data_IF_356354395072
#
_entry.id   IF_356354395072
#
_cell.length_a   1.000
_cell.length_b   1.000
_cell.length_c   1.000
_cell.angle_alpha   90.00
_cell.angle_beta   90.00
_cell.angle_gamma   90.00
#
_symmetry.space_group_name_H-M   'P 1'
#
loop_
_entity.id
_entity.type
_entity.pdbx_description
1 polymer ?
#
# COMPACT_ATOMS: atom_id res chain seq x y z
N UNK A 1 -16.96 3.11 18.69
CA UNK A 1 -17.04 2.29 17.48
C UNK A 1 -16.98 3.21 16.01
N UNK A 2 -16.21 3.27 15.89
CA UNK A 2 -15.79 3.85 14.13
C UNK A 2 -16.84 3.20 13.46
N UNK A 3 -17.75 3.75 12.51
CA UNK A 3 -19.18 3.49 12.11
C UNK A 3 -18.56 4.04 9.99
N UNK A 4 -19.05 3.11 9.39
CA UNK A 4 -18.44 2.80 7.57
C UNK A 4 -19.12 4.18 7.21
N UNK A 5 -18.69 5.56 7.24
CA UNK A 5 -19.35 6.92 6.80
C UNK A 5 -20.25 6.66 5.35
N UNK A 6 -19.81 5.93 4.18
CA UNK A 6 -20.07 5.68 3.35
C UNK A 6 -21.66 4.22 3.26
N UNK A 7 -21.22 3.62 3.99
CA UNK A 7 -22.47 3.12 4.71
C UNK A 7 -23.95 3.50 5.29
N UNK A 8 -23.36 4.40 6.67
CA UNK A 8 -24.42 4.83 6.98
C UNK A 8 -24.51 6.50 6.80
N UNK A 9 -24.17 7.02 5.75
CA UNK A 9 -24.54 8.22 5.12
C UNK A 9 -24.31 8.49 3.68
N UNK A 10 -24.10 7.80 2.60
CA UNK A 10 -24.13 7.16 0.92
C UNK A 10 -24.82 7.92 0.28
N UNK A 11 -26.19 8.04 1.26
CA UNK A 11 -27.13 8.68 0.73
C UNK A 11 -27.09 10.29 0.07
N UNK A 12 -26.37 11.10 1.28
CA UNK A 12 -25.81 12.03 1.03
C UNK A 12 -24.75 12.70 0.01
N UNK A 13 -23.67 11.57 -0.08
CA UNK A 13 -22.79 11.78 -1.37
C UNK A 13 -23.26 11.99 -2.72
N UNK A 14 -22.70 13.03 -2.96
CA UNK A 14 -23.37 13.83 -4.49
C UNK A 14 -22.35 13.44 -5.32
N UNK A 15 -22.40 13.36 -6.84
CA UNK A 15 -21.35 12.92 -7.54
C UNK A 15 -21.00 14.44 -8.74
N UNK A 16 -21.36 15.70 -7.73
CA UNK A 16 -20.92 16.49 -8.37
C UNK A 16 -20.71 17.57 -7.41
N UNK A 17 -19.80 18.45 -7.84
CA UNK A 17 -18.45 19.13 -6.73
C UNK A 17 -17.57 19.74 -7.43
N UNK A 18 -16.74 20.35 -6.41
CA UNK A 18 -15.43 20.77 -6.53
C UNK A 18 -14.42 19.56 -7.10
N UNK A 19 -13.55 19.78 -7.46
CA UNK A 19 -12.21 19.06 -7.35
C UNK A 19 -11.75 18.50 -6.25
N UNK A 20 -10.92 17.57 -5.93
CA UNK A 20 -9.82 16.94 -4.52
C UNK A 20 -8.91 16.62 -5.15
N UNK A 21 -7.60 17.28 -4.75
CA UNK A 21 -6.20 16.77 -4.62
C UNK A 21 -6.02 16.57 -3.45
N UNK A 22 -5.59 14.98 -3.02
CA UNK A 22 -4.87 14.62 -1.59
C UNK A 22 -3.47 14.59 -2.09
N UNK A 23 -2.80 15.43 -1.81
CA UNK A 23 -1.07 14.98 -1.72
C UNK A 23 -0.63 14.07 -0.56
N UNK A 24 -0.06 12.85 -0.69
CA UNK A 24 0.65 12.11 0.71
C UNK A 24 2.15 12.35 0.32
N UNK A 25 2.65 12.67 1.59
CA UNK A 25 3.85 12.72 1.68
C UNK A 25 4.27 11.57 1.99
N UNK A 26 4.93 10.70 1.66
CA UNK A 26 5.06 9.32 2.10
C UNK A 26 5.54 9.20 3.64
N UNK A 27 5.30 8.60 4.49
CA UNK A 27 6.33 8.90 6.17
C UNK A 27 6.62 10.23 6.69
N UNK A 28 5.62 11.51 6.20
CA UNK A 28 5.62 12.31 6.62
C UNK A 28 6.13 12.72 8.02
N UNK A 29 5.41 12.35 8.17
CA UNK A 29 5.92 12.61 10.42
C UNK A 29 6.65 12.13 10.92
N UNK A 30 7.25 12.88 11.81
CA UNK A 30 8.37 12.93 12.47
C UNK A 30 8.28 12.68 14.24
N UNK A 31 9.70 12.76 14.68
CA UNK A 31 10.10 12.99 16.10
C UNK A 31 10.71 14.11 16.16
N UNK A 32 10.87 14.68 17.23
CA UNK A 32 11.81 15.73 17.83
C UNK A 32 13.34 14.65 17.96
N UNK A 33 14.25 15.37 17.26
CA UNK A 33 15.30 14.65 17.10
C UNK A 33 16.65 15.33 16.93
N UNK A 34 17.02 16.07 15.51
CA UNK A 34 18.25 17.03 16.07
C UNK A 34 17.86 18.33 16.29
N UNK A 35 18.79 18.85 17.22
CA UNK A 35 18.33 19.94 17.96
C UNK A 35 16.94 19.99 18.09
N UNK A 36 16.53 19.62 18.79
CA UNK A 36 15.01 19.01 18.64
C UNK A 36 13.77 19.58 18.27
N UNK A 37 14.09 18.97 17.28
CA UNK A 37 13.02 19.45 15.51
C UNK A 37 12.80 18.06 15.34
N UNK A 38 12.08 18.28 14.14
CA UNK A 38 11.12 16.90 13.59
C UNK A 38 11.81 17.60 11.96
N UNK A 39 12.16 16.70 11.38
CA UNK A 39 12.76 16.53 9.95
C UNK A 39 11.61 17.91 8.83
N UNK A 40 10.08 17.84 9.08
CA UNK A 40 9.53 18.62 8.68
C UNK A 40 9.40 20.51 9.36
N UNK A 41 9.68 20.17 11.12
CA UNK A 41 10.08 21.27 11.18
C UNK A 41 11.38 22.11 10.86
N UNK A 42 12.17 21.11 10.76
CA UNK A 42 13.82 21.66 10.05
C UNK A 42 13.80 22.32 8.66
N UNK A 43 12.92 21.75 7.71
CA UNK A 43 12.67 21.98 6.24
C UNK A 43 12.31 23.27 6.28
N UNK A 44 12.67 24.12 5.54
CA UNK A 44 12.38 25.52 5.14
C UNK A 44 11.14 25.33 3.46
N UNK A 45 10.14 25.16 4.31
CA UNK A 45 8.93 25.03 4.05
C UNK A 45 7.85 26.53 3.29
N UNK A 46 8.29 27.68 2.46
CA UNK A 46 7.53 28.78 2.20
C UNK A 46 6.32 28.46 1.87
N UNK A 47 6.51 27.55 1.05
CA UNK A 47 5.01 27.85 0.57
C UNK A 47 3.89 26.79 1.22
N UNK A 48 4.39 25.75 1.76
CA UNK A 48 3.25 24.82 3.03
C UNK A 48 3.46 25.99 4.07
N UNK A 49 4.27 26.63 4.97
CA UNK A 49 4.00 27.35 5.61
C UNK A 49 3.20 28.88 5.26
N UNK A 50 3.16 29.04 4.06
CA UNK A 50 2.05 30.45 3.50
C UNK A 50 0.80 29.58 3.58
N UNK A 51 0.27 28.70 2.99
CA UNK A 51 -1.11 27.85 3.04
C UNK A 51 -1.20 27.65 4.21
N UNK A 52 -0.62 26.78 5.18
CA UNK A 52 -0.99 26.57 6.60
C UNK A 52 -1.71 27.73 7.16
N UNK A 53 -1.47 28.56 6.93
CA UNK A 53 -2.50 29.72 7.56
C UNK A 53 -3.82 30.09 7.04
N UNK A 54 -3.94 29.76 6.01
CA UNK A 54 -5.27 29.84 5.19
C UNK A 54 -6.16 28.46 5.08
N UNK A 55 -5.33 27.20 6.05
CA UNK A 55 -5.87 26.07 6.02
C UNK A 55 -6.58 25.39 7.47
N UNK A 56 -7.30 24.42 7.35
CA UNK A 56 -7.55 23.93 8.44
C UNK A 56 -6.91 22.70 8.83
N UNK A 57 -6.16 22.59 10.18
CA UNK A 57 -4.74 21.51 10.75
C UNK A 57 -5.09 21.02 11.11
N UNK A 58 -4.55 19.65 11.33
CA UNK A 58 -4.97 18.66 12.60
C UNK A 58 -3.87 17.56 12.49
N UNK A 59 -3.88 16.93 13.31
CA UNK A 59 -3.44 15.33 12.94
C UNK A 59 -4.21 14.15 12.95
N UNK A 60 -3.90 13.26 12.30
CA UNK A 60 -4.81 11.97 11.73
C UNK A 60 -3.78 10.93 12.65
N UNK A 61 -4.95 9.77 13.00
CA UNK A 61 -4.16 8.69 12.92
C UNK A 61 -4.68 7.16 12.07
N UNK A 62 -3.34 7.04 11.85
CA UNK A 62 -3.86 6.13 10.45
C UNK A 62 -4.73 4.78 10.44
N UNK A 63 -4.18 3.85 11.67
CA UNK A 63 -5.06 2.97 12.15
C UNK A 63 -5.81 2.90 13.52
N UNK A 64 -5.01 2.87 14.70
CA UNK A 64 -5.23 3.31 15.59
C UNK A 64 -4.30 3.49 16.72
N UNK A 65 -4.69 3.76 17.87
CA UNK A 65 -3.51 4.63 19.00
C UNK A 65 -2.65 3.96 19.65
N UNK A 66 -1.55 4.22 19.44
CA UNK A 66 0.00 2.88 19.42
C UNK A 66 0.24 1.92 18.29
N UNK A 67 -1.26 2.17 17.60
CA UNK A 67 -0.80 1.11 16.35
C UNK A 67 0.55 1.50 15.48
N UNK A 68 1.52 1.11 15.21
CA UNK A 68 2.62 1.20 14.10
C UNK A 68 2.47 0.48 12.45
N UNK A 69 1.44 1.98 11.43
CA UNK A 69 0.91 0.95 10.67
C UNK A 69 1.91 0.32 9.61
N UNK A 70 1.49 -0.14 9.03
CA UNK A 70 2.06 -0.43 7.16
C UNK A 70 1.79 0.02 6.51
N UNK A 71 2.20 0.43 5.28
CA UNK A 71 1.39 1.40 4.36
C UNK A 71 0.42 1.13 3.35
N UNK A 72 0.21 -0.11 3.07
CA UNK A 72 -0.81 -0.72 2.74
C UNK A 72 -2.28 -0.14 3.90
N UNK A 73 -2.37 -0.88 4.99
CA UNK A 73 -3.15 -0.32 5.79
C UNK A 73 -4.00 1.26 6.27
N UNK A 74 -2.24 1.95 5.64
CA UNK A 74 -2.44 3.60 6.14
C UNK A 74 -3.10 4.43 4.85
N UNK A 75 -3.13 3.44 3.73
CA UNK A 75 -3.60 4.08 2.34
C UNK A 75 -5.25 3.63 2.65
N UNK A 76 -5.56 2.60 2.65
CA UNK A 76 -6.87 2.44 3.20
C UNK A 76 -7.31 3.13 4.20
N UNK A 77 -7.20 3.50 4.78
CA UNK A 77 -7.54 4.29 5.82
C UNK A 77 -7.52 5.92 5.66
N UNK A 78 -6.27 6.29 4.59
CA UNK A 78 -6.69 7.61 3.58
C UNK A 78 -7.80 7.85 3.37
N UNK A 79 -7.94 6.68 2.19
CA UNK A 79 -9.01 6.52 1.17
C UNK A 79 -10.36 6.33 2.00
N UNK A 80 -10.60 6.04 3.29
CA UNK A 80 -11.88 5.88 4.30
C UNK A 80 -12.17 4.07 4.71
N UNK A 81 -11.36 3.73 3.78
CA UNK A 81 -11.24 1.56 4.13
C UNK A 81 -11.14 1.66 5.32
N UNK A 82 -12.28 0.86 5.91
CA UNK A 82 -11.44 0.23 7.29
C UNK A 82 -10.39 -0.41 7.34
N UNK A 83 -8.83 -0.16 7.75
CA UNK A 83 -7.82 -0.85 7.23
C UNK A 83 -7.97 -1.92 8.41
N UNK A 84 -8.41 -2.49 9.51
CA UNK A 84 -8.44 -3.53 10.46
C UNK A 84 -9.63 -4.90 9.50
N UNK A 85 -10.44 -4.32 8.86
CA UNK A 85 -11.51 -5.07 7.79
C UNK A 85 -11.04 -5.15 6.45
N UNK A 86 -10.46 -4.50 6.13
CA UNK A 86 -9.91 -4.78 4.83
C UNK A 86 -8.47 -5.10 4.53
N UNK A 87 -7.81 -6.09 5.27
CA UNK A 87 -6.64 -6.41 5.25
C UNK A 87 -6.28 -6.93 4.12
N UNK A 88 -5.20 -6.07 3.33
CA UNK A 88 -4.63 -6.72 1.87
C UNK A 88 -3.45 -7.73 2.52
N UNK A 89 -3.87 -9.06 2.47
CA UNK A 89 -3.52 -10.26 3.21
C UNK A 89 -1.75 -9.86 1.76
N UNK A 90 -0.48 -10.76 2.99
CA UNK A 90 0.61 -10.71 2.10
C UNK A 90 1.56 -10.83 1.08
N UNK A 91 0.59 -12.21 0.43
CA UNK A 91 1.06 -12.47 -0.87
C UNK A 91 0.02 -11.71 -1.84
N UNK A 92 -0.60 -10.79 -1.72
CA UNK A 92 -1.25 -9.59 -3.10
C UNK A 92 0.12 -8.21 -2.31
N UNK A 93 0.46 -8.10 -1.07
CA UNK A 93 1.62 -7.30 -1.06
C UNK A 93 2.97 -7.55 -1.64
N UNK A 94 3.14 -8.52 -2.25
CA UNK A 94 4.26 -8.87 -2.50
C UNK A 94 4.25 -8.93 -3.86
N UNK A 95 2.98 -9.10 -4.44
CA UNK A 95 2.93 -8.85 -5.96
C UNK A 95 2.83 -7.58 -6.36
N UNK A 96 1.56 -6.69 -5.69
CA UNK A 96 1.71 -5.35 -6.06
C UNK A 96 3.29 -4.82 -5.52
N UNK A 97 3.95 -4.94 -5.54
CA UNK A 97 5.41 -4.67 -4.76
C UNK A 97 6.03 -5.02 -6.08
N UNK A 98 6.27 -5.83 -6.78
CA UNK A 98 6.62 -6.30 -7.80
C UNK A 98 6.15 -5.66 -8.93
N UNK A 99 5.03 -4.81 -9.29
CA UNK A 99 4.38 -4.23 -10.32
C UNK A 99 3.19 -4.93 -10.93
N UNK A 100 2.94 -6.45 -10.31
CA UNK A 100 1.61 -7.48 -10.73
C UNK A 100 0.51 -6.60 -9.92
N UNK A 101 -0.12 -6.69 -10.83
CA UNK A 101 -2.17 -6.67 -10.54
C UNK A 101 -2.73 -7.68 -10.84
N UNK A 102 -3.18 -8.23 -9.32
CA UNK A 102 -4.51 -9.38 -9.05
C UNK A 102 -5.96 -9.00 -9.97
N UNK A 103 -6.07 -10.34 -10.42
CA UNK A 103 -7.33 -10.41 -10.99
C UNK A 103 -8.65 -10.88 -9.62
N UNK A 104 -9.32 -10.78 -10.03
CA UNK A 104 -10.19 -11.50 -8.97
C UNK A 104 -10.56 -13.02 -8.72
N UNK A 105 -9.87 -14.12 -9.57
CA UNK A 105 -9.81 -15.49 -9.78
C UNK A 105 -8.66 -15.95 -9.62
N UNK A 106 -7.51 -15.15 -9.00
CA UNK A 106 -6.27 -15.04 -8.90
C UNK A 106 -5.69 -15.33 -7.26
N UNK A 107 -5.12 -16.15 -6.69
CA UNK A 107 -4.55 -16.50 -5.51
C UNK A 107 -2.84 -16.26 -5.71
N UNK A 108 -2.57 -15.75 -4.62
CA UNK A 108 -1.16 -14.73 -4.66
C UNK A 108 -0.57 -15.80 -3.36
N UNK A 109 0.46 -16.42 -3.97
CA UNK A 109 1.26 -16.43 -2.35
C UNK A 109 2.88 -16.73 -2.39
N UNK A 110 3.49 -16.02 -1.34
CA UNK A 110 4.99 -15.81 -0.97
C UNK A 110 5.52 -16.79 -1.14
N UNK A 111 6.57 -16.66 -1.67
CA UNK A 111 7.70 -18.56 -1.48
C UNK A 111 8.82 -17.86 -1.51
N UNK A 112 9.55 -18.98 -0.64
CA UNK A 112 10.95 -18.85 -0.72
C UNK A 112 11.56 -20.27 -1.42
N UNK A 113 12.93 -19.78 -1.93
CA UNK A 113 13.72 -20.42 -2.99
C UNK A 113 14.06 -21.43 -1.25
N UNK A 114 14.50 -22.75 -1.17
CA UNK A 114 15.07 -23.54 -0.29
C UNK A 114 15.90 -24.52 -0.34
N UNK A 115 16.73 -25.19 0.03
CA UNK A 115 17.53 -26.56 -0.21
C UNK A 115 16.72 -27.51 1.13
N UNK A 116 16.43 -28.37 0.20
CA UNK A 116 15.41 -29.49 0.44
C UNK A 116 16.50 -30.92 -0.13
N UNK A 117 16.17 -32.04 1.39
CA UNK A 117 16.13 -33.36 0.80
C UNK A 117 15.12 -33.82 0.73
N UNK A 118 14.72 -35.24 -0.12
CA UNK A 118 14.00 -36.29 -0.08
C UNK A 118 14.86 -37.39 1.57
N UNK A 119 13.81 -37.91 2.15
CA UNK A 119 13.83 -38.54 3.35
C UNK A 119 12.29 -39.09 3.75
N UNK A 120 12.85 -40.96 3.00
CA UNK A 120 11.20 -41.62 2.98
C UNK A 120 10.29 -41.10 2.79
N UNK A 121 9.87 -40.55 1.56
CA UNK A 121 8.74 -40.10 0.63
C UNK A 121 8.24 -38.51 0.81
N UNK A 122 9.30 -38.04 1.95
CA UNK A 122 9.06 -36.51 2.40
C UNK A 122 9.64 -35.55 2.09
N UNK A 123 9.40 -34.28 1.78
CA UNK A 123 10.69 -33.21 1.86
C UNK A 123 10.72 -32.60 3.24
N UNK A 124 12.25 -32.92 3.55
CA UNK A 124 13.11 -32.48 4.46
C UNK A 124 13.90 -31.20 4.20
N UNK A 125 13.58 -29.58 4.91
CA UNK A 125 14.05 -28.69 4.86
C UNK A 125 15.74 -28.39 5.52
N UNK A 126 16.53 -28.45 4.29
CA UNK A 126 17.74 -27.92 5.18
C UNK A 126 18.29 -26.70 5.10
N UNK A 127 17.76 -25.49 4.45
CA UNK A 127 18.05 -24.23 4.24
C UNK A 127 16.88 -23.33 3.62
N UNK A 128 16.48 -22.57 4.50
CA UNK A 128 14.78 -22.03 4.21
C UNK A 128 14.52 -20.89 3.14
N UNK A 129 16.69 -20.42 2.66
CA UNK A 129 16.61 -19.72 2.30
C UNK A 129 17.77 -19.57 1.09
N UNK A 130 18.12 -21.09 0.70
CA UNK A 130 18.86 -21.18 0.25
C UNK A 130 20.22 -20.87 0.10
N UNK A 131 20.98 -20.56 1.29
CA UNK A 131 21.87 -19.40 0.98
C UNK A 131 21.95 -17.78 0.38
N UNK A 132 20.48 -17.48 0.35
CA UNK A 132 20.24 -16.28 -0.10
C UNK A 132 20.78 -16.19 -1.40
N UNK A 133 20.64 -16.95 -2.66
CA UNK A 133 20.99 -17.08 -3.68
C UNK A 133 20.70 -15.60 -4.31
N UNK A 134 21.59 -15.26 -5.18
CA UNK A 134 21.58 -13.78 -5.93
C UNK A 134 19.87 -13.93 -6.80
N UNK A 135 19.59 -12.44 -7.01
CA UNK A 135 18.69 -12.56 -7.50
C UNK A 135 18.95 -12.88 -8.87
N UNK A 136 19.85 -13.20 -9.90
CA UNK A 136 20.05 -13.38 -10.99
C UNK A 136 19.56 -14.97 -11.07
N UNK A 137 20.05 -15.46 -9.99
CA UNK A 137 19.59 -17.39 -9.90
C UNK A 137 18.30 -17.64 -9.80
N UNK A 138 18.07 -16.56 -8.72
CA UNK A 138 16.36 -17.00 -9.22
C UNK A 138 15.39 -16.59 -10.33
N UNK A 139 15.53 -15.56 -10.91
CA UNK A 139 14.96 -15.23 -12.23
C UNK A 139 15.51 -16.60 -12.76
N UNK A 140 16.31 -16.87 -12.74
CA UNK A 140 16.85 -18.72 -13.81
C UNK A 140 15.74 -19.56 -13.27
N UNK A 141 15.68 -19.75 -12.24
CA UNK A 141 15.21 -20.54 -11.34
C UNK A 141 13.36 -20.40 -11.82
N UNK A 142 13.07 -18.63 -12.11
CA UNK A 142 11.61 -18.35 -12.05
C UNK A 142 11.07 -19.14 -13.37
N UNK A 143 12.46 -19.11 -14.16
CA UNK A 143 11.99 -19.10 -15.82
C UNK A 143 11.82 -20.46 -16.18
N UNK A 144 12.72 -21.12 -15.82
CA UNK A 144 12.60 -22.83 -15.86
C UNK A 144 11.50 -22.74 -15.34
N UNK A 145 11.03 -22.96 -14.22
CA UNK A 145 9.62 -23.29 -13.48
C UNK A 145 8.45 -22.92 -14.83
N UNK A 146 8.50 -21.83 -14.86
CA UNK A 146 7.22 -21.04 -15.66
C UNK A 146 7.26 -22.05 -17.09
N UNK A 147 8.63 -22.24 -17.39
CA UNK A 147 8.42 -23.05 -18.88
C UNK A 147 7.96 -24.49 -18.70
N UNK A 148 8.27 -25.07 -17.38
CA UNK A 148 8.27 -26.57 -17.00
C UNK A 148 6.62 -26.82 -16.54
N UNK A 149 5.85 -25.50 -15.83
CA UNK A 149 4.44 -25.35 -14.87
C UNK A 149 4.24 -24.44 -15.38
N UNK A 150 3.08 -24.12 -16.10
CA UNK A 150 2.56 -23.14 -16.88
C UNK A 150 0.64 -23.39 -16.51
N UNK A 151 0.56 -24.77 -16.54
CA UNK A 151 -1.07 -25.23 -15.97
C UNK A 151 -0.91 -26.11 -15.08
N UNK A 152 -1.27 -26.19 -14.25
CA UNK A 152 -2.05 -27.60 -13.28
C UNK A 152 -3.49 -27.56 -12.89
N UNK A 153 -3.96 -28.92 -13.81
CA UNK A 153 -5.06 -29.36 -14.13
C UNK A 153 -5.63 -28.11 -15.30
N UNK A 154 -6.63 -27.27 -14.80
CA UNK A 154 -7.33 -25.88 -15.09
C UNK A 154 -6.59 -24.82 -14.56
N UNK A 155 -5.58 -24.21 -13.18
CA UNK A 155 -5.55 -23.62 -12.96
C UNK A 155 -4.02 -23.16 -14.01
N UNK A 156 -3.95 -21.74 -13.86
CA UNK A 156 -2.64 -21.70 -14.29
C UNK A 156 -1.66 -20.61 -13.47
N UNK A 157 -0.62 -20.91 -13.67
CA UNK A 157 0.62 -21.04 -13.16
C UNK A 157 1.62 -20.17 -13.18
N UNK A 158 2.02 -18.53 -12.65
CA UNK A 158 2.99 -18.29 -13.02
C UNK A 158 3.78 -17.82 -11.77
N UNK A 159 5.24 -17.72 -12.12
CA UNK A 159 6.17 -17.92 -10.91
C UNK A 159 7.04 -16.31 -10.96
N UNK A 160 6.99 -15.63 -10.29
CA UNK A 160 7.82 -14.03 -10.53
C UNK A 160 8.82 -13.91 -9.45
N UNK A 161 10.29 -13.46 -10.18
CA UNK A 161 11.05 -13.66 -9.09
C UNK A 161 11.10 -12.14 -8.47
N UNK A 162 11.12 -11.97 -6.93
CA UNK A 162 11.45 -10.74 -5.97
C UNK A 162 13.10 -10.66 -5.79
N UNK A 163 13.45 -10.48 -4.66
CA UNK A 163 14.71 -10.48 -4.39
C UNK A 163 15.39 -11.17 -3.85
N UNK A 164 16.39 -12.16 -3.99
CA UNK A 164 17.05 -13.08 -3.73
C UNK A 164 16.63 -14.42 -3.85
N UNK A 165 16.75 -14.98 -2.71
CA UNK A 165 15.92 -16.31 -2.75
C UNK A 165 14.15 -16.13 -2.66
N UNK A 166 13.86 -15.01 -2.56
CA UNK A 166 12.35 -14.69 -2.94
C UNK A 166 11.48 -14.84 -3.95
N UNK A 167 10.32 -15.85 -3.90
CA UNK A 167 9.41 -15.38 -5.34
C UNK A 167 8.33 -15.23 -4.73
N UNK A 168 7.08 -14.54 -5.76
CA UNK A 168 6.15 -14.36 -5.86
C UNK A 168 5.21 -15.66 -6.45
N UNK A 169 4.33 -16.41 -6.14
CA UNK A 169 3.57 -17.26 -7.43
C UNK A 169 1.75 -17.26 -7.26
N UNK A 170 1.42 -17.54 -8.60
CA UNK A 170 0.39 -16.83 -8.98
C UNK A 170 -0.64 -18.03 -9.25
N UNK A 171 -1.73 -18.19 -9.03
CA UNK A 171 -2.46 -19.44 -9.35
C UNK A 171 -3.92 -18.74 -9.83
N UNK A 172 -4.31 -19.01 -11.27
CA UNK A 172 -5.44 -17.86 -11.76
C UNK A 172 -6.43 -19.40 -11.94
N UNK A 173 -7.51 -19.62 -11.45
CA UNK A 173 -8.64 -20.32 -11.70
C UNK A 173 -9.65 -20.03 -10.63
N UNK A 174 -10.96 -21.02 -11.53
CA UNK A 174 -12.40 -20.95 -10.71
C UNK A 174 -11.99 -21.79 -9.27
N UNK A 175 -12.65 -21.42 -8.57
CA UNK A 175 -12.71 -22.00 -7.08
C UNK A 175 -11.94 -22.22 -6.36
N UNK A 176 -10.71 -21.24 -6.05
CA UNK A 176 -10.11 -21.12 -5.78
C UNK A 176 -9.65 -20.26 -4.44
N UNK A 177 -9.36 -20.29 -3.18
CA UNK A 177 -9.39 -19.58 -2.33
C UNK A 177 -8.08 -19.24 -1.31
N UNK A 178 -8.02 -18.50 -0.64
CA UNK A 178 -6.64 -18.08 -0.10
C UNK A 178 -7.07 -18.80 1.66
N UNK A 179 -7.89 -19.52 1.66
CA UNK A 179 -8.11 -20.16 3.17
C UNK A 179 -7.66 -21.33 3.50
N UNK A 180 -6.04 -21.39 3.22
CA UNK A 180 -5.20 -22.92 3.08
C UNK A 180 -4.15 -22.47 4.01
N UNK A 181 -3.38 -23.20 4.74
CA UNK A 181 -2.07 -23.31 5.57
C UNK A 181 -1.00 -23.04 4.59
N UNK A 182 0.11 -22.26 5.12
CA UNK A 182 1.18 -22.56 4.75
C UNK A 182 1.57 -23.94 4.30
N UNK A 183 2.76 -23.49 3.63
CA UNK A 183 3.36 -25.66 3.17
C UNK A 183 5.09 -25.11 3.77
N UNK A 184 5.40 -23.43 4.37
CA UNK A 184 6.87 -23.39 4.65
C UNK A 184 6.16 -23.45 6.21
N UNK A 185 7.48 -25.24 7.11
CA UNK A 185 7.46 -25.20 7.96
C UNK A 185 7.77 -24.28 9.10
N UNK A 186 8.75 -23.31 8.59
CA UNK A 186 9.65 -22.01 9.20
C UNK A 186 10.48 -22.67 9.82
N UNK A 187 11.39 -23.74 9.97
CA UNK A 187 12.02 -24.50 10.69
C UNK A 187 12.92 -25.22 9.84
N UNK A 188 14.32 -24.86 9.97
CA UNK A 188 15.07 -25.88 9.12
C UNK A 188 15.26 -27.38 9.72
N UNK A 189 15.59 -28.50 9.13
CA UNK A 189 15.37 -29.97 9.70
C UNK A 189 13.86 -30.48 10.11
N UNK A 190 12.90 -29.49 9.45
CA UNK A 190 11.26 -30.30 9.91
C UNK A 190 11.04 -30.30 8.11
N UNK A 191 10.18 -30.79 8.05
CA UNK A 191 9.66 -31.17 6.40
C UNK A 191 8.65 -30.39 6.28
N UNK A 192 8.54 -30.10 4.62
CA UNK A 192 7.43 -29.39 4.02
C UNK A 192 6.14 -29.51 4.32
N UNK A 193 5.51 -28.74 4.82
CA UNK A 193 3.48 -29.49 5.37
C UNK A 193 3.18 -29.26 4.16
N UNK A 194 1.87 -30.55 3.98
CA UNK A 194 1.08 -30.66 3.55
C UNK A 194 -0.33 -29.37 3.58
N UNK A 195 -0.34 -28.91 2.73
CA UNK A 195 -1.68 -27.67 2.89
C UNK A 195 -2.73 -27.74 3.38
N UNK A 196 -2.80 -27.71 4.87
CA UNK A 196 -4.04 -27.65 5.64
C UNK A 196 -5.10 -26.72 5.15
N UNK A 197 -6.09 -27.43 5.52
CA UNK A 197 -7.73 -26.33 4.91
C UNK A 197 -7.72 -25.74 6.43
N UNK A 198 -8.07 -24.44 6.77
CA UNK A 198 -8.31 -23.76 7.61
C UNK A 198 -9.71 -23.96 7.95
N UNK A 199 -10.03 -24.16 8.83
CA UNK A 199 -11.85 -23.96 9.54
C UNK A 199 -12.41 -24.89 8.93
N UNK A 200 -13.45 -24.35 7.94
CA UNK A 200 -14.33 -25.53 7.70
C UNK A 200 -14.03 -26.22 6.29
N UNK A 201 -14.55 -27.24 5.85
CA UNK A 201 -13.84 -27.84 4.75
C UNK A 201 -15.36 -27.23 3.26
N UNK A 202 -14.60 -26.73 2.70
CA UNK A 202 -15.22 -25.96 1.48
C UNK A 202 -14.92 -26.87 0.21
N UNK A 203 -15.73 -27.05 -0.96
CA UNK A 203 -14.75 -27.37 -1.88
C UNK A 203 -13.87 -26.58 -2.59
N UNK A 204 -13.99 -25.55 -2.36
CA UNK A 204 -12.42 -24.17 -2.40
C UNK A 204 -11.18 -24.77 -2.06
N UNK A 205 -11.37 -24.88 -0.61
CA UNK A 205 -10.26 -25.26 0.01
C UNK A 205 -10.07 -26.35 -0.38
N UNK A 206 -10.71 -27.66 -0.29
CA UNK A 206 -10.15 -28.68 -0.70
C UNK A 206 -9.31 -29.03 -2.08
N UNK A 207 -9.91 -27.89 -3.32
CA UNK A 207 -9.60 -27.90 -4.46
C UNK A 207 -8.17 -27.06 -4.29
N UNK A 208 -7.73 -26.28 -3.47
CA UNK A 208 -7.29 -25.87 -3.83
C UNK A 208 -5.82 -26.25 -2.49
N UNK A 209 -6.07 -26.89 -1.66
CA UNK A 209 -4.97 -27.61 -0.94
C UNK A 209 -4.61 -28.67 -1.69
N UNK A 210 -5.25 -29.27 -3.07
CA UNK A 210 -5.26 -30.39 -4.17
C UNK A 210 -4.20 -29.66 -4.96
N UNK A 211 -4.74 -28.27 -5.90
CA UNK A 211 -3.47 -27.82 -6.46
C UNK A 211 -1.86 -27.21 -5.54
N UNK A 212 -2.09 -26.88 -4.46
CA UNK A 212 -0.65 -26.65 -3.97
C UNK A 212 -0.12 -27.49 -4.13
N UNK A 213 -0.45 -28.78 -3.45
CA UNK A 213 -0.32 -30.31 -3.45
C UNK A 213 0.67 -30.05 -4.91
N UNK A 214 0.11 -31.03 -5.66
CA UNK A 214 0.43 -30.75 -7.06
C UNK A 214 1.38 -30.13 -7.03
N UNK A 215 1.41 -28.94 -6.93
CA UNK A 215 2.41 -27.74 -7.50
C UNK A 215 3.74 -28.04 -6.28
N UNK A 216 3.64 -28.40 -5.46
CA UNK A 216 4.90 -28.89 -4.80
C UNK A 216 5.75 -29.73 -4.97
N UNK A 217 4.66 -30.56 -5.75
CA UNK A 217 5.41 -31.72 -5.87
C UNK A 217 6.01 -31.92 -7.45
N UNK A 218 5.69 -31.20 -8.26
CA UNK A 218 6.40 -30.50 -9.32
C UNK A 218 7.68 -29.70 -9.29
N UNK A 219 7.41 -28.84 -8.61
CA UNK A 219 8.22 -27.99 -8.42
C UNK A 219 9.63 -28.59 -7.81
N UNK A 220 9.65 -29.55 -7.11
CA UNK A 220 10.37 -30.57 -6.47
C UNK A 220 11.02 -31.27 -7.54
N UNK A 221 10.07 -31.88 -8.27
CA UNK A 221 10.51 -33.03 -9.64
C UNK A 221 11.14 -32.06 -10.98
N UNK A 222 10.78 -30.52 -10.45
CA UNK A 222 11.77 -30.40 -11.53
C UNK A 222 12.99 -29.75 -10.93
N UNK A 223 13.05 -29.15 -9.95
CA UNK A 223 14.12 -28.74 -9.17
C UNK A 223 15.09 -29.96 -8.48
N UNK A 224 14.81 -30.90 -8.37
CA UNK A 224 15.78 -32.26 -7.48
C UNK A 224 16.92 -31.92 -7.64
N UNK A 225 17.46 -31.54 -8.85
CA UNK A 225 18.93 -31.74 -9.32
C UNK A 225 19.57 -30.62 -9.36
N UNK A 226 19.07 -29.50 -9.09
CA UNK A 226 19.35 -28.13 -9.02
C UNK A 226 20.17 -28.19 -8.09
N UNK A 227 21.46 -27.01 -8.44
CA UNK A 227 22.70 -27.42 -6.89
C UNK A 227 22.34 -25.87 -6.05
N UNK A 228 21.09 -25.17 -6.43
CA UNK A 228 20.71 -23.45 -5.90
C UNK A 228 20.12 -24.39 -4.69
N UNK A 229 18.68 -24.43 -5.38
CA UNK A 229 17.35 -25.24 -4.78
C UNK A 229 16.78 -26.46 -4.82
N UNK A 230 15.93 -26.82 -4.38
CA UNK A 230 14.77 -28.11 -4.90
C UNK A 230 13.76 -27.61 -4.71
N UNK A 231 13.15 -26.49 -3.67
CA UNK A 231 11.72 -26.53 -3.46
C UNK A 231 11.55 -25.11 -3.49
N UNK A 232 10.10 -24.89 -3.18
CA UNK A 232 9.67 -23.52 -3.06
C UNK A 232 8.80 -23.86 -1.49
N UNK A 233 8.99 -23.25 -0.51
CA UNK A 233 8.59 -22.89 0.45
C UNK A 233 7.04 -21.94 0.63
N UNK A 234 5.90 -22.30 0.51
CA UNK A 234 4.98 -21.11 0.09
C UNK A 234 4.21 -20.84 1.92
N UNK A 235 3.78 -19.66 1.74
CA UNK A 235 3.74 -18.43 2.71
C UNK A 235 2.18 -17.92 2.17
N UNK A 236 1.31 -17.34 3.01
CA UNK A 236 1.13 -16.38 2.80
C UNK A 236 -0.02 -16.34 1.91
N UNK A 237 -0.88 -17.05 1.86
CA UNK A 237 -1.65 -17.22 0.51
C UNK A 237 -3.10 -16.31 0.68
N UNK A 238 -3.26 -15.84 -0.34
CA UNK A 238 -3.90 -14.02 -0.41
C UNK A 238 -4.76 -13.65 -1.78
N UNK A 239 -6.13 -13.78 -1.65
CA UNK A 239 -7.17 -13.08 -2.81
C UNK A 239 -7.40 -12.01 -2.66
N UNK A 240 -7.71 -11.37 -3.54
CA UNK A 240 -8.15 -10.10 -3.54
C UNK A 240 -9.38 -9.77 -3.09
N UNK A 241 -8.90 -8.61 -1.61
CA UNK A 241 -10.65 -8.50 -0.94
C UNK A 241 -11.38 -8.40 -1.75
N UNK A 242 -12.68 -8.57 -0.86
CA UNK A 242 -13.71 -7.99 -1.73
C UNK A 242 -14.18 -6.91 -0.93
N UNK A 243 -13.60 -5.52 -1.91
CA UNK A 243 -13.31 -4.11 -1.52
C UNK A 243 -14.24 -3.67 -2.54
N UNK A 244 -15.23 -2.43 -1.82
CA UNK A 244 -15.93 -1.64 -2.98
C UNK A 244 -14.78 -0.62 -3.78
N UNK A 245 -15.38 -0.86 -4.56
CA UNK A 245 -14.55 0.35 -5.42
C UNK A 245 -14.64 1.48 -4.87
N UNK A 246 -13.33 2.09 -5.00
CA UNK A 246 -13.25 4.04 -4.88
C UNK A 246 -14.23 5.17 -5.33
N UNK A 247 -14.97 4.78 -7.05
CA UNK A 247 -15.57 5.30 -7.18
C UNK A 247 -17.30 5.11 -6.65
N UNK A 248 -17.64 3.46 -6.31
CA UNK A 248 -18.28 2.73 -6.06
C UNK A 248 -19.20 4.21 -4.58
N UNK A 249 -17.74 3.57 -3.59
CA UNK A 249 -17.94 3.97 -2.33
C UNK A 249 -18.34 5.71 -2.41
N UNK A 250 -17.46 6.72 -3.48
CA UNK A 250 -17.66 7.68 -2.82
C UNK A 250 -18.19 8.65 -4.44
N UNK A 251 -18.22 8.04 -5.24
CA UNK A 251 -19.16 8.84 -6.36
C UNK A 251 -18.28 9.92 -6.92
N UNK A 252 -16.91 9.18 -7.05
CA UNK A 252 -15.69 10.41 -7.27
C UNK A 252 -14.99 9.22 -8.73
N UNK A 253 -14.92 10.30 -9.89
CA UNK A 253 -13.91 9.63 -10.43
C UNK A 253 -12.42 9.71 -10.07
N UNK A 254 -11.35 8.70 -10.16
CA UNK A 254 -10.36 9.03 -9.17
C UNK A 254 -9.01 8.89 -10.29
N UNK A 255 -7.84 9.49 -10.28
CA UNK A 255 -6.61 9.32 -10.66
C UNK A 255 -5.34 9.32 -9.37
N UNK A 256 -4.81 8.27 -9.44
CA UNK A 256 -3.92 7.68 -8.41
C UNK A 256 -2.24 8.05 -9.17
N UNK A 257 -1.51 9.01 -8.70
CA UNK A 257 -0.43 9.65 -9.15
C UNK A 257 0.46 9.12 -8.46
N UNK A 258 1.32 7.88 -9.04
CA UNK A 258 2.33 7.39 -7.65
C UNK A 258 3.21 6.52 -8.87
N UNK A 259 4.10 6.58 -8.13
CA UNK A 259 5.71 5.68 -9.03
C UNK A 259 5.63 4.55 -8.76
N UNK A 260 5.58 4.53 -7.25
CA UNK A 260 5.86 2.77 -6.82
C UNK A 260 4.77 1.98 -6.90
N UNK A 261 5.62 0.62 -7.17
CA UNK A 261 4.58 -0.38 -7.56
C UNK A 261 3.70 -0.55 -6.76
N UNK A 262 3.61 -0.28 -5.09
CA UNK A 262 2.61 -1.06 -4.15
C UNK A 262 1.36 0.02 -4.02
N UNK A 263 2.11 0.99 -4.15
CA UNK A 263 0.80 2.60 -3.79
C UNK A 263 -0.14 2.31 -5.10
N UNK A 264 0.76 2.34 -6.42
CA UNK A 264 -0.38 2.19 -7.87
C UNK A 264 -0.93 1.09 -8.30
N UNK A 265 -0.61 -0.41 -7.30
CA UNK A 265 -1.48 -1.50 -6.98
C UNK A 265 -2.63 -1.34 -6.23
N UNK A 266 -2.18 -0.54 -4.81
CA UNK A 266 -3.64 -0.38 -4.01
C UNK A 266 -4.90 0.64 -4.93
N UNK A 267 -4.54 1.59 -5.62
CA UNK A 267 -5.03 2.11 -6.25
C UNK A 267 -5.94 1.56 -6.98
N UNK A 268 -5.14 0.20 -7.68
CA UNK A 268 -5.62 -0.72 -8.72
C UNK A 268 -6.76 -0.91 -8.30
N UNK A 269 -6.40 -1.86 -7.01
CA UNK A 269 -7.67 -2.64 -6.02
C UNK A 269 -8.70 -1.86 -5.82
N UNK A 270 -8.49 -0.69 -5.24
CA UNK A 270 -9.71 0.60 -5.36
C UNK A 270 -10.31 0.88 -6.32
N UNK A 271 -10.12 0.34 -7.41
CA UNK A 271 -10.57 0.79 -8.72
C UNK A 271 -10.45 2.06 -9.28
N UNK A 272 -8.91 2.86 -8.77
CA UNK A 272 -8.59 4.08 -9.57
C UNK A 272 -7.86 4.03 -10.66
N UNK A 273 -8.03 4.99 -11.30
CA UNK A 273 -7.07 4.81 -12.52
C UNK A 273 -5.88 5.08 -12.01
N UNK A 274 -4.61 4.82 -12.83
CA UNK A 274 -2.95 4.64 -12.85
C UNK A 274 -2.87 5.77 -13.42
N UNK A 275 -2.43 6.69 -13.41
CA UNK A 275 -1.45 7.76 -14.35
C UNK A 275 -0.08 7.06 -14.73
N UNK A 276 0.27 7.60 -15.90
CA UNK A 276 1.50 7.22 -16.98
C UNK A 276 2.64 8.33 -16.37
N UNK A 277 3.26 7.81 -15.85
CA UNK A 277 4.30 8.38 -15.22
C UNK A 277 5.75 8.17 -15.83
N UNK A 278 6.34 9.37 -16.66
CA UNK A 278 7.86 8.88 -17.18
C UNK A 278 8.74 9.05 -16.28
N UNK A 279 9.48 7.91 -15.69
CA UNK A 279 10.72 7.71 -14.98
C UNK A 279 9.64 8.14 -13.15
N UNK A 280 10.93 8.84 -12.36
CA UNK A 280 10.13 8.71 -10.67
C UNK A 280 10.17 10.26 -10.44
N UNK A 281 10.27 11.42 -10.96
CA UNK A 281 10.51 12.43 -10.51
C UNK A 281 9.56 13.01 -10.23
N UNK A 282 9.17 14.42 -9.35
CA UNK A 282 8.22 14.71 -9.02
C UNK A 282 7.54 15.84 -10.09
N UNK A 283 8.55 16.25 -10.91
CA UNK A 283 8.14 16.94 -12.39
C UNK A 283 7.25 15.87 -13.13
N UNK A 284 7.97 14.82 -13.34
CA UNK A 284 6.89 14.29 -14.25
C UNK A 284 5.67 13.53 -13.31
N UNK A 285 5.28 13.27 -12.05
CA UNK A 285 4.30 13.24 -11.48
C UNK A 285 3.56 14.67 -11.82
N UNK A 286 4.20 15.84 -11.78
CA UNK A 286 3.45 17.66 -11.48
C UNK A 286 2.55 16.92 -13.25
N UNK A 287 3.70 16.91 -14.46
CA UNK A 287 3.05 16.91 -15.80
C UNK A 287 1.89 16.13 -15.92
N UNK A 288 1.93 14.52 -15.26
CA UNK A 288 0.44 13.60 -15.40
C UNK A 288 -0.49 14.19 -14.97
N UNK A 289 -0.60 15.27 -13.32
CA UNK A 289 -1.51 16.04 -13.01
C UNK A 289 -1.99 16.98 -13.97
N UNK A 290 -1.35 17.68 -14.67
CA UNK A 290 -1.46 18.68 -15.19
C UNK A 290 -2.60 18.64 -16.51
N UNK A 291 -1.81 17.28 -17.33
CA UNK A 291 -2.47 16.65 -18.01
C UNK A 291 -4.00 15.92 -18.04
N UNK A 292 -3.76 15.39 -16.80
CA UNK A 292 -5.25 14.80 -16.23
C UNK A 292 -6.15 15.72 -15.66
N UNK A 293 -5.74 17.24 -14.68
CA UNK A 293 -6.97 18.25 -13.73
C UNK A 293 -8.28 17.88 -14.36
N UNK A 294 -8.51 18.34 -15.84
CA UNK A 294 -10.03 18.05 -16.39
C UNK A 294 -10.53 16.96 -16.02
N UNK A 295 -10.12 15.83 -16.31
CA UNK A 295 -10.90 14.53 -16.91
C UNK A 295 -10.95 13.98 -15.28
N UNK A 296 -10.93 14.37 -14.30
CA UNK A 296 -10.89 13.50 -12.93
C UNK A 296 -11.82 14.59 -12.13
N UNK A 297 -12.40 13.94 -10.77
CA UNK A 297 -13.08 14.53 -9.27
C UNK A 297 -11.99 14.28 -8.53
N UNK A 298 -11.17 13.37 -8.34
CA UNK A 298 -10.38 13.39 -7.14
C UNK A 298 -8.80 12.45 -7.73
N UNK A 299 -7.51 13.22 -7.18
CA UNK A 299 -6.64 12.98 -7.48
C UNK A 299 -5.54 12.49 -6.08
N UNK A 300 -4.92 11.49 -6.01
CA UNK A 300 -3.96 11.17 -5.27
C UNK A 300 -2.55 11.13 -5.96
N UNK A 301 -1.94 12.19 -5.18
CA UNK A 301 -0.59 12.39 -5.40
C UNK A 301 0.59 12.11 -4.59
N UNK A 302 0.95 10.68 -4.82
CA UNK A 302 2.30 10.11 -3.90
C UNK A 302 3.58 10.36 -3.94
N UNK A 303 3.71 10.99 -3.15
CA UNK A 303 5.45 11.59 -3.05
C UNK A 303 6.09 10.43 -2.30
N UNK A 304 6.99 9.51 -2.67
CA UNK A 304 7.78 8.10 -1.72
C UNK A 304 8.89 8.86 -1.58
N UNK A 305 9.54 9.79 -1.39
CA UNK A 305 11.24 9.86 -0.85
C UNK A 305 11.62 10.45 0.04
N UNK A 306 10.13 11.05 0.99
CA UNK A 306 10.44 11.30 2.25
C UNK A 306 10.66 9.98 3.71
N UNK A 307 9.64 9.00 2.57
CA UNK A 307 9.70 7.81 3.31
C UNK A 307 11.12 7.01 3.60
N UNK A 308 11.23 7.06 2.14
CA UNK A 308 13.02 6.55 2.40
C UNK A 308 13.71 6.65 2.61
N UNK A 309 14.10 8.20 2.70
CA UNK A 309 15.03 9.12 3.83
C UNK A 309 14.51 8.46 4.92
N UNK A 310 13.54 8.26 5.72
CA UNK A 310 13.22 8.19 6.84
C UNK A 310 13.85 6.99 7.85
N UNK A 311 13.38 5.72 6.58
CA UNK A 311 13.56 4.14 6.46
C UNK A 311 15.49 4.37 6.84
N UNK A 312 16.13 4.66 6.19
CA UNK A 312 17.41 5.12 6.19
C UNK A 312 18.10 5.99 6.99
N UNK A 313 17.66 6.50 7.85
CA UNK A 313 18.01 7.31 9.06
C UNK A 313 18.75 8.90 9.00
N UNK A 314 18.55 9.12 7.54
CA UNK A 314 18.68 10.20 7.21
C UNK A 314 18.06 11.35 6.92
N UNK A 315 17.71 12.26 7.99
CA UNK A 315 17.50 13.64 8.96
C UNK A 315 17.36 14.42 7.56
N UNK A 316 18.60 14.67 7.16
CA UNK A 316 19.09 15.77 6.14
C UNK A 316 18.28 15.62 4.49
N UNK A 317 18.44 13.85 4.41
CA UNK A 317 18.56 14.00 3.28
C UNK A 317 16.46 13.76 3.13
N UNK A 318 15.83 13.44 4.30
CA UNK A 318 14.53 13.73 4.13
C UNK A 318 13.86 15.09 4.32
N UNK A 319 14.44 16.15 5.26
CA UNK A 319 14.67 17.14 5.01
C UNK A 319 14.47 18.07 3.50
N UNK A 320 15.83 17.99 2.85
CA UNK A 320 15.84 18.21 1.27
C UNK A 320 14.42 17.53 0.41
N UNK A 321 14.16 16.58 1.10
CA UNK A 321 12.69 15.71 -0.22
C UNK A 321 11.29 16.42 0.19
N UNK A 322 11.76 17.41 1.76
CA UNK A 322 9.81 18.28 1.70
C UNK A 322 10.65 19.42 1.31
N UNK A 323 11.72 19.77 1.16
CA UNK A 323 12.16 21.31 0.04
C UNK A 323 11.54 20.92 -0.86
N UNK A 324 12.01 19.88 -1.91
CA UNK A 324 11.78 19.39 -2.85
C UNK A 324 10.04 19.34 -3.24
N UNK A 325 9.49 18.64 -2.10
CA UNK A 325 7.90 18.60 -2.74
C UNK A 325 7.64 20.57 -2.13
N UNK A 326 7.98 21.08 -1.37
CA UNK A 326 7.55 22.59 -1.25
C UNK A 326 7.64 23.64 -2.58
N UNK A 327 8.64 23.37 -3.17
CA UNK A 327 9.04 24.06 -4.43
C UNK A 327 8.30 24.16 -5.46
N UNK A 328 7.51 23.01 -6.14
CA UNK A 328 6.43 21.99 -6.76
C UNK A 328 5.02 22.97 -6.47
N UNK A 329 4.48 22.94 -5.37
CA UNK A 329 3.68 23.06 -4.13
C UNK A 329 2.65 24.18 -5.43
N UNK A 330 3.29 25.30 -5.94
CA UNK A 330 2.71 26.15 -6.37
C UNK A 330 1.99 26.17 -7.46
N UNK A 331 2.59 24.88 -8.13
CA UNK A 331 2.23 24.65 -9.21
C UNK A 331 1.05 23.33 -9.48
N UNK A 332 1.10 23.10 -8.32
CA UNK A 332 -0.64 22.16 -7.86
C UNK A 332 -1.60 23.29 -7.62
N UNK A 333 -1.11 24.05 -6.86
CA UNK A 333 -2.46 25.58 -6.64
C UNK A 333 -2.61 25.57 -8.06
N UNK A 334 -1.63 26.69 -8.76
CA UNK A 334 -2.42 26.92 -10.11
C UNK A 334 -3.29 26.21 -10.86
N UNK A 335 -3.21 25.00 -10.75
CA UNK A 335 -4.33 24.53 -11.23
C UNK A 335 -5.87 24.61 -10.58
N UNK A 336 -5.62 25.46 -9.79
CA UNK A 336 -7.16 25.73 -9.22
C UNK A 336 -8.14 24.12 -7.94
N UNK A 337 -7.29 23.54 -7.82
CA UNK A 337 -8.17 22.62 -6.91
C UNK A 337 -9.04 23.37 -6.52
N UNK A 338 -10.35 22.55 -5.59
CA UNK A 338 -11.48 23.46 -4.45
C UNK A 338 -10.85 23.12 -3.55
N UNK A 339 -10.29 21.82 -3.39
CA UNK A 339 -9.91 21.40 -1.92
C UNK A 339 -8.50 20.71 -2.31
N UNK A 340 -7.24 20.73 -1.68
CA UNK A 340 -5.90 20.43 -1.47
C UNK A 340 -5.58 19.96 0.00
N UNK A 341 -5.44 18.76 0.36
CA UNK A 341 -5.32 17.77 1.48
C UNK A 341 -4.04 17.79 1.20
N UNK A 342 -2.81 17.98 2.05
CA UNK A 342 -1.87 17.43 2.16
C UNK A 342 -1.23 16.84 3.67
N UNK A 343 -0.91 15.86 3.64
CA UNK A 343 -0.71 14.63 4.64
C UNK A 343 0.64 13.57 4.54
N UNK A 344 1.00 12.99 5.41
CA UNK A 344 1.53 11.65 5.41
C UNK A 344 0.31 10.22 5.58
N UNK A 345 0.70 9.23 4.96
CA UNK A 345 0.38 8.37 5.47
C UNK A 345 0.92 7.62 6.65
N UNK A 346 1.67 7.84 7.41
CA UNK A 346 2.22 7.55 8.69
C UNK A 346 3.57 8.10 8.86
N UNK A 347 4.10 8.00 10.09
CA UNK A 347 5.27 8.90 10.71
C UNK A 347 6.41 7.79 9.87
N UNK A 348 7.69 7.98 9.49
CA UNK A 348 8.61 7.51 9.57
C UNK A 348 10.05 8.20 10.01
N UNK A 349 9.74 8.64 11.14
CA UNK A 349 11.36 9.67 11.56
C UNK A 349 12.21 8.96 11.38
N UNK A 350 13.47 9.60 10.77
CA UNK A 350 14.81 8.81 10.76
C UNK A 350 15.31 8.70 11.80
N UNK A 351 14.91 9.33 12.94
CA UNK A 351 15.56 8.96 14.49
C UNK A 351 14.86 7.25 14.66
N UNK A 352 14.31 6.56 13.80
CA UNK A 352 13.94 5.39 14.54
C UNK A 352 14.14 4.48 13.22
N UNK A 353 14.39 4.79 12.22
CA UNK A 353 15.09 3.98 10.70
C UNK A 353 13.80 3.36 10.09
N UNK A 354 12.63 3.91 10.49
CA UNK A 354 11.10 3.06 10.39
C UNK A 354 10.11 3.73 10.90
N UNK A 355 9.19 2.54 10.61
CA UNK A 355 7.38 3.63 11.01
C UNK A 355 7.55 3.86 12.04
N UNK A 356 6.39 4.36 12.57
CA UNK A 356 5.96 4.63 14.41
C UNK A 356 4.59 4.80 14.24
N UNK A 357 4.47 4.94 15.45
CA UNK A 357 3.06 4.89 16.06
C UNK A 357 2.19 6.42 16.06
N UNK A 358 2.84 7.22 15.51
CA UNK A 358 2.56 8.50 16.37
C UNK A 358 1.65 9.45 14.96
N UNK A 359 0.63 10.09 15.88
CA UNK A 359 0.02 11.52 15.18
C UNK A 359 0.51 11.58 13.24
N UNK A 360 0.01 12.11 12.71
CA UNK A 360 0.57 12.18 11.15
C UNK A 360 0.07 14.06 11.35
N UNK A 361 0.40 14.97 10.49
CA UNK A 361 0.24 16.07 10.61
C UNK A 361 -0.85 16.00 9.17
N UNK A 362 -1.62 17.04 9.02
CA UNK A 362 -2.70 16.87 7.92
C UNK A 362 -3.55 18.68 7.65
N UNK A 363 -3.12 18.88 6.91
CA UNK A 363 -4.09 20.05 6.90
C UNK A 363 -5.02 19.86 5.51
N UNK A 364 -5.99 20.90 5.68
CA UNK A 364 -7.18 20.99 4.40
C UNK A 364 -7.24 22.03 3.96
N UNK A 365 -6.92 22.67 2.38
CA UNK A 365 -7.09 24.27 2.32
C UNK A 365 -8.41 23.85 1.12
N UNK A 366 -9.44 24.50 1.53
CA UNK A 366 -10.50 25.00 0.51
C UNK A 366 -11.55 26.34 1.02
N UNK A 367 -12.23 27.13 0.04
CA UNK A 367 -12.79 28.15 0.32
C UNK A 367 -13.52 27.70 1.30
N UNK A 368 -13.97 26.48 1.62
CA UNK A 368 -14.96 26.18 2.79
C UNK A 368 -14.00 26.06 4.00
N UNK A 369 -12.82 26.14 4.00
CA UNK A 369 -12.31 25.57 5.46
C UNK A 369 -11.94 26.38 6.47
N UNK A 370 -12.21 25.93 8.01
CA UNK A 370 -11.98 27.43 8.50
C UNK A 370 -10.72 27.25 9.17
N UNK A 371 -10.00 28.35 8.59
CA UNK A 371 -8.75 28.53 8.63
C UNK A 371 -8.39 28.93 9.67
N UNK A 372 -7.26 28.37 10.44
CA UNK A 372 -6.37 28.37 11.67
C UNK A 372 -6.22 29.91 11.71
N UNK A 373 -5.36 30.59 10.42
CA UNK A 373 -4.61 32.04 10.83
C UNK A 373 -3.01 32.04 11.67
N UNK A 374 -3.06 30.75 11.70
CA UNK A 374 -1.42 30.80 12.17
C UNK A 374 -0.97 29.30 12.25
N UNK A 375 0.80 29.58 12.56
CA UNK A 375 1.40 28.64 12.70
C UNK A 375 1.94 28.11 11.20
N UNK A 376 2.94 26.99 11.38
CA UNK A 376 3.55 26.35 10.01
C UNK A 376 2.73 25.16 9.87
N UNK A 377 3.40 24.61 8.79
CA UNK A 377 2.76 22.92 8.55
C UNK A 377 3.69 22.24 9.39
N UNK A 378 3.59 22.29 10.41
CA UNK A 378 4.52 20.83 11.81
C UNK A 378 3.87 20.01 12.46
N UNK A 379 4.16 19.02 12.75
CA UNK A 379 3.29 18.25 13.72
C UNK A 379 2.88 19.21 14.99
N UNK A 380 4.02 20.01 15.79
CA UNK A 380 3.18 21.05 16.63
C UNK A 380 2.38 21.97 16.18
N UNK A 381 2.22 22.52 15.57
CA UNK A 381 1.73 23.62 15.11
C UNK A 381 0.22 23.09 14.42
N UNK A 382 0.46 21.64 14.04
CA UNK A 382 -1.27 20.83 13.88
C UNK A 382 -1.62 20.22 14.99
N UNK A 383 -1.00 20.20 15.91
CA UNK A 383 -1.45 19.77 17.42
C UNK A 383 -2.84 20.98 17.82
N UNK A 384 -2.56 22.01 17.34
CA UNK A 384 -3.81 23.31 17.66
C UNK A 384 -4.78 23.57 16.74
N UNK A 385 -3.98 22.71 15.73
CA UNK A 385 -5.00 22.89 14.17
C UNK A 385 -7.00 22.75 14.41
N UNK A 386 -7.57 23.45 13.92
CA UNK A 386 -9.35 23.10 14.09
C UNK A 386 -9.85 22.22 14.20
N UNK A 387 -9.17 21.18 13.12
CA UNK A 387 -9.18 19.16 12.58
C UNK A 387 -9.09 18.82 13.94
N UNK A 388 -7.87 19.36 14.75
CA UNK A 388 -7.89 18.42 16.19
C UNK A 388 -7.32 17.04 15.90
N UNK A 389 -7.22 16.26 16.19
CA UNK A 389 -6.89 14.85 16.11
C UNK A 389 -7.82 13.69 15.77
N UNK A 390 -7.95 13.25 14.87
CA UNK A 390 -8.55 12.37 13.89
C UNK A 390 -8.59 11.30 13.53
N UNK A 391 -9.65 10.39 13.41
CA UNK A 391 -8.66 8.99 12.34
C UNK A 391 -8.60 9.04 11.09
N UNK A 392 -7.87 8.25 10.11
CA UNK A 392 -7.47 8.79 8.47
C UNK A 392 -8.48 8.47 8.04
N UNK A 393 -9.72 7.79 8.18
CA UNK A 393 -11.02 7.02 7.57
C UNK A 393 -11.57 8.18 7.68
N UNK A 394 -11.76 9.98 8.45
CA UNK A 394 -12.28 10.62 8.25
C UNK A 394 -11.76 11.45 7.26
N UNK A 395 -10.93 11.20 6.52
CA UNK A 395 -10.17 12.09 5.91
C UNK A 395 -11.64 12.73 4.50
N UNK A 396 -11.64 11.52 4.22
CA UNK A 396 -12.58 11.25 2.89
C UNK A 396 -13.87 12.14 3.23
N UNK A 397 -14.79 11.69 3.88
CA UNK A 397 -15.34 12.19 4.76
C UNK A 397 -15.75 13.91 4.46
N UNK A 398 -14.31 14.56 5.09
CA UNK A 398 -13.79 16.14 5.28
C UNK A 398 -13.45 16.39 3.73
N UNK A 399 -13.27 15.48 2.95
CA UNK A 399 -12.79 15.93 1.70
C UNK A 399 -13.81 16.55 1.08
N UNK A 400 -15.19 15.54 1.06
CA UNK A 400 -16.19 15.91 0.73
C UNK A 400 -17.19 17.22 1.01
N UNK A 401 -17.02 17.32 2.13
CA UNK A 401 -17.43 18.08 2.53
C UNK A 401 -17.26 19.44 2.33
N UNK A 402 -15.54 20.13 2.39
CA UNK A 402 -15.21 20.99 1.39
C UNK A 402 -15.50 21.31 0.26
N UNK A 403 -15.62 20.11 -0.96
CA UNK A 403 -15.71 19.95 -1.79
C UNK A 403 -17.21 20.54 -2.54
N UNK A 404 -18.29 20.35 -1.26
CA UNK A 404 -19.56 20.79 -1.57
C UNK A 404 -20.41 19.07 -2.50
N UNK A 405 -19.54 18.23 -1.70
CA UNK A 405 -19.97 17.16 -1.91
C UNK A 405 -21.09 16.01 -1.19
N UNK A 406 -21.73 16.55 -0.18
CA UNK A 406 -22.35 16.20 1.06
C UNK A 406 -23.39 17.45 0.58
N UNK A 407 -24.70 16.43 0.89
CA UNK A 407 -26.24 17.11 0.64
C UNK A 407 -26.41 17.47 2.27
N UNK A 408 -27.57 17.74 3.43
CA UNK A 408 -27.85 18.18 4.52
C UNK A 408 -28.51 16.40 4.57
N UNK A 409 -27.69 16.09 5.80
CA UNK A 409 -28.44 14.35 6.28
C UNK A 409 -29.86 14.50 6.64
N UNK A 410 -30.70 14.25 6.72
CA UNK A 410 -31.95 13.64 7.27
C UNK A 410 -33.19 14.72 7.05
N UNK A 411 -33.16 15.77 6.00
CA UNK A 411 -34.05 16.62 5.23
C UNK A 411 -33.66 17.28 4.04
#
# INVERSE_FOLDING_TARGET
MLYDFAKAFGEIIKSDGGKIVLVVLDGLGGIPYREGKTELEAAKTPNLDELAKDSAKGLHIPVDFGVTPGSGPSHLALFGYDPVKNIIKRGIMEALGIGITPSSDEIFARGNFAKCSEDGGKIKVLDRRAGRISTEINKNLCAMLSEKIKMLDDVEVKFYPVKEHRVCISLKGKGLTDEIGDTDPQKEGEYIRTPQILGDETYEKRRTAEIVQKLNSKIFEVLKSNEYAQCILLRGFSKLPDIESFEKKWKLKALAIATYPMYRGIAKILGMDISEIDGETINSQIKALKENFEKYDFFYFHFKKTDSRGEDGDFEGKVKAIEEFDSILPEILSLGPDVLAITGDHCSPSALAGHSFHPVPIMIWSKRAFRDGFGRFTERDCRYGSLGVIYATYIMPLLLAHAGRLEKFGA
#
